data_IF_837551105734
#
_entry.id   IF_837551105734
#
_cell.length_a   1.000
_cell.length_b   1.000
_cell.length_c   1.000
_cell.angle_alpha   90.00
_cell.angle_beta   90.00
_cell.angle_gamma   90.00
#
_symmetry.space_group_name_H-M   'P 1'
#
loop_
_entity.id
_entity.type
_entity.pdbx_description
1 polymer ?
#
# COMPACT_ATOMS: atom_id res chain seq x y z
N UNK A 1 13.48 5.02 -19.51
CA UNK A 1 12.27 4.50 -18.13
C UNK A 1 11.61 3.26 -18.25
N UNK A 2 10.74 3.47 -19.07
CA UNK A 2 10.17 2.19 -19.51
C UNK A 2 10.63 0.99 -19.24
N UNK A 3 12.00 0.90 -20.75
CA UNK A 3 12.31 -0.50 -20.28
C UNK A 3 12.97 -1.16 -19.39
N UNK A 4 13.26 -0.06 -18.72
CA UNK A 4 13.77 -0.81 -17.42
C UNK A 4 13.14 -1.42 -15.63
N UNK A 5 11.80 -1.07 -16.60
CA UNK A 5 10.22 -1.20 -15.51
C UNK A 5 9.78 -2.56 -15.98
N UNK A 6 9.82 -2.81 -17.21
CA UNK A 6 8.49 -3.61 -17.96
C UNK A 6 8.60 -4.89 -17.41
N UNK A 7 9.66 -5.17 -17.35
CA UNK A 7 9.62 -6.63 -16.47
C UNK A 7 9.57 -7.10 -15.03
N UNK A 8 9.22 -6.07 -14.41
CA UNK A 8 9.67 -6.00 -13.04
C UNK A 8 8.26 -6.67 -13.00
N UNK A 9 8.24 -6.93 -11.56
CA UNK A 9 7.16 -8.28 -11.03
C UNK A 9 6.23 -7.48 -9.85
N UNK A 10 5.03 -6.74 -9.81
CA UNK A 10 4.72 -6.04 -8.87
C UNK A 10 3.62 -6.60 -8.23
N UNK A 11 3.40 -6.97 -6.76
CA UNK A 11 2.34 -7.10 -6.41
C UNK A 11 1.45 -6.40 -5.57
N UNK A 12 0.01 -6.23 -5.64
CA UNK A 12 -0.97 -4.74 -5.05
C UNK A 12 -1.59 -6.04 -4.02
N UNK A 13 -1.35 -5.82 -2.45
CA UNK A 13 -2.49 -6.23 -1.36
C UNK A 13 -3.13 -5.46 -1.37
N UNK A 14 -4.53 -5.68 -2.07
CA UNK A 14 -5.83 -4.58 -1.77
C UNK A 14 -6.28 -3.94 -2.95
N UNK A 15 -7.02 -3.82 -3.34
CA UNK A 15 -7.26 -3.30 -4.52
C UNK A 15 -8.45 -2.40 -4.20
N UNK A 16 -8.83 -2.01 -3.39
CA UNK A 16 -9.89 -0.57 -3.54
C UNK A 16 -9.35 0.31 -3.79
N UNK A 17 -9.85 1.49 -3.42
CA UNK A 17 -10.05 2.91 -4.10
C UNK A 17 -7.91 2.97 -4.09
N UNK A 18 -7.79 2.85 -3.19
CA UNK A 18 -6.00 3.06 -3.21
C UNK A 18 -5.67 1.86 -4.61
N UNK A 19 -5.21 0.63 -4.20
CA UNK A 19 -5.16 -0.26 -4.93
C UNK A 19 -5.21 -0.28 -6.56
N UNK A 20 -6.71 -0.06 -6.79
CA UNK A 20 -7.22 0.27 -8.32
C UNK A 20 -6.43 1.15 -8.97
N UNK A 21 -6.51 2.45 -8.12
CA UNK A 21 -6.13 3.60 -8.85
C UNK A 21 -4.46 3.57 -8.97
N UNK A 22 -3.39 2.94 -7.77
CA UNK A 22 -2.16 2.62 -7.52
C UNK A 22 -1.89 1.73 -8.92
N UNK A 23 -2.75 0.78 -9.40
CA UNK A 23 -2.51 0.03 -10.02
C UNK A 23 -2.73 0.23 -11.59
N UNK A 24 -3.69 1.10 -11.97
CA UNK A 24 -4.06 1.65 -13.14
C UNK A 24 -2.34 2.74 -13.68
N UNK A 25 -2.26 3.61 -12.58
CA UNK A 25 -0.97 4.10 -12.68
C UNK A 25 0.48 3.51 -13.13
N UNK A 26 0.63 2.45 -12.19
CA UNK A 26 1.96 1.47 -12.34
C UNK A 26 1.76 0.95 -14.28
N UNK A 27 0.13 0.87 -14.49
CA UNK A 27 0.70 -0.14 -16.22
C UNK A 27 0.99 1.29 -16.96
N UNK A 28 -0.19 2.55 -16.49
CA UNK A 28 0.64 3.82 -17.49
C UNK A 28 2.07 4.26 -17.86
N UNK A 29 2.81 3.68 -16.16
CA UNK A 29 4.09 4.35 -16.03
C UNK A 29 4.76 2.98 -17.12
N UNK A 30 4.46 1.97 -17.42
CA UNK A 30 4.80 0.65 -18.31
C UNK A 30 5.32 -0.62 -17.30
N UNK A 31 4.67 -0.95 -16.13
CA UNK A 31 4.72 -2.35 -15.27
C UNK A 31 3.85 -3.10 -16.44
N UNK A 32 4.23 -4.07 -16.70
CA UNK A 32 3.35 -5.13 -17.23
C UNK A 32 2.92 -6.03 -16.93
N UNK A 33 3.65 -6.48 -15.36
CA UNK A 33 3.37 -7.82 -14.63
C UNK A 33 3.28 -7.27 -13.36
N UNK A 34 1.91 -7.94 -13.07
CA UNK A 34 1.37 -7.71 -11.99
C UNK A 34 0.59 -8.65 -11.29
N UNK A 35 0.58 -8.53 -9.93
CA UNK A 35 -0.33 -9.54 -9.56
C UNK A 35 -1.83 -8.90 -8.28
N UNK A 36 -2.80 -9.12 -8.15
CA UNK A 36 -3.71 -8.00 -7.63
C UNK A 36 -4.33 -9.46 -6.98
N UNK A 37 -4.14 -8.66 -5.39
CA UNK A 37 -4.91 -9.79 -4.38
C UNK A 37 -6.10 -9.20 -3.32
N UNK A 38 -7.44 -9.46 -3.89
CA UNK A 38 -8.29 -8.82 -2.88
C UNK A 38 -9.53 -9.81 -2.78
N UNK A 39 -9.92 -10.18 -1.70
CA UNK A 39 -11.12 -10.95 -1.65
C UNK A 39 -12.52 -10.56 -2.19
N UNK A 40 -12.77 -9.20 -1.91
CA UNK A 40 -13.62 -8.36 -1.96
C UNK A 40 -14.49 -8.05 -3.28
N UNK A 41 -15.87 -7.89 -3.21
CA UNK A 41 -16.62 -7.81 -4.58
C UNK A 41 -16.77 -6.27 -4.49
N UNK A 42 -16.90 -5.54 -5.38
CA UNK A 42 -17.36 -3.89 -5.53
C UNK A 42 -19.01 -3.93 -5.35
N UNK A 43 -18.65 -3.09 -4.27
CA UNK A 43 -20.23 -2.82 -3.84
C UNK A 43 -20.33 -0.89 -4.34
N UNK A 44 -21.81 -0.79 -4.17
CA UNK A 44 -22.01 0.88 -4.05
C UNK A 44 -21.59 1.90 -3.96
N UNK A 45 -21.05 1.57 -2.43
CA UNK A 45 -20.12 3.16 -1.73
C UNK A 45 -18.79 2.81 -2.28
N UNK A 46 -18.20 1.64 -2.77
CA UNK A 46 -16.82 1.76 -3.48
C UNK A 46 -17.11 2.75 -4.96
N UNK A 47 -17.91 2.72 -5.21
CA UNK A 47 -17.79 3.31 -6.78
C UNK A 47 -17.44 4.96 -6.71
N UNK A 48 -18.05 6.00 -5.85
CA UNK A 48 -17.16 6.88 -5.51
C UNK A 48 -15.75 7.47 -5.77
N UNK A 49 -15.00 5.97 -5.54
CA UNK A 49 -13.63 6.34 -5.21
C UNK A 49 -13.13 5.60 -5.66
N UNK A 50 -13.10 4.49 -6.60
CA UNK A 50 -12.85 3.28 -7.20
C UNK A 50 -12.54 3.50 -8.65
N UNK A 51 -11.85 2.99 -9.10
CA UNK A 51 -11.29 2.84 -10.62
C UNK A 51 -12.36 2.45 -11.83
N UNK A 52 -13.04 1.47 -10.98
CA UNK A 52 -14.36 0.89 -11.66
C UNK A 52 -15.79 1.40 -11.53
N UNK A 53 -16.58 1.31 -12.21
CA UNK A 53 -17.98 1.75 -12.04
C UNK A 53 -19.23 1.13 -11.86
N UNK A 54 -20.58 1.52 -12.09
CA UNK A 54 -21.71 1.06 -12.07
C UNK A 54 -21.75 -0.47 -12.73
N UNK A 55 -21.36 -0.25 -13.41
CA UNK A 55 -21.28 -1.73 -14.58
C UNK A 55 -20.31 -2.79 -14.18
N UNK A 56 -20.02 -2.29 -12.98
CA UNK A 56 -18.89 -3.44 -12.40
C UNK A 56 -19.49 -3.66 -11.06
N UNK A 57 -20.64 -3.44 -10.87
CA UNK A 57 -21.04 -3.98 -9.17
C UNK A 57 -21.18 -5.51 -8.98
N UNK A 58 -21.07 -5.80 -7.89
CA UNK A 58 -20.69 -7.62 -7.48
C UNK A 58 -20.14 -7.91 -8.68
N UNK A 59 -19.43 -7.45 -8.67
CA UNK A 59 -18.01 -7.98 -9.50
C UNK A 59 -16.79 -8.15 -8.40
N UNK A 60 -15.80 -9.12 -8.28
CA UNK A 60 -14.74 -9.32 -7.44
C UNK A 60 -14.08 -7.91 -7.82
N UNK A 61 -13.77 -7.16 -7.30
CA UNK A 61 -12.68 -6.15 -7.55
C UNK A 61 -11.37 -6.19 -8.44
N UNK A 62 -10.47 -7.77 -7.71
CA UNK A 62 -9.58 -8.28 -8.78
C UNK A 62 -9.98 -8.06 -10.58
N UNK A 63 -10.95 -8.64 -10.43
CA UNK A 63 -11.44 -8.94 -11.80
C UNK A 63 -12.38 -7.41 -12.83
N UNK A 64 -12.43 -6.76 -12.04
CA UNK A 64 -12.94 -5.92 -12.70
C UNK A 64 -11.86 -4.42 -12.87
N UNK A 65 -10.88 -4.47 -11.47
CA UNK A 65 -10.07 -3.97 -12.49
C UNK A 65 -8.80 -4.53 -13.22
N UNK A 66 -8.23 -5.53 -13.43
CA UNK A 66 -8.11 -5.91 -14.35
C UNK A 66 -8.21 -6.06 -16.06
N UNK A 67 -10.01 -6.10 -16.04
CA UNK A 67 -10.23 -5.24 -17.50
C UNK A 67 -10.02 -4.06 -17.17
N UNK A 68 -10.15 -2.61 -16.51
CA UNK A 68 -9.95 -1.44 -16.37
C UNK A 68 -8.11 -1.40 -17.11
N UNK A 69 -7.06 -2.47 -16.19
CA UNK A 69 -5.79 -2.22 -16.96
C UNK A 69 -5.61 -3.11 -18.37
N UNK A 70 -5.93 -3.69 -18.64
CA UNK A 70 -6.49 -4.48 -19.98
C UNK A 70 -6.57 -2.96 -21.47
N UNK A 71 -7.64 -2.37 -21.13
CA UNK A 71 -7.57 -1.31 -21.73
C UNK A 71 -6.41 -0.16 -21.94
N UNK A 72 -5.78 -0.25 -20.49
CA UNK A 72 -4.82 0.91 -20.46
C UNK A 72 -3.47 0.31 -21.23
N UNK A 73 -3.14 -0.87 -20.80
CA UNK A 73 -2.18 -2.10 -21.98
C UNK A 73 -2.47 -3.00 -22.08
N UNK A 74 -2.90 -3.58 -23.38
CA UNK A 74 -3.18 -4.88 -24.05
C UNK A 74 -2.27 -5.88 -23.78
N UNK A 75 -1.11 -5.79 -23.60
CA UNK A 75 0.14 -6.35 -23.09
C UNK A 75 0.56 -6.49 -21.65
N UNK A 76 -0.10 -6.13 -20.77
CA UNK A 76 -0.39 -6.29 -18.97
C UNK A 76 -0.49 -7.66 -18.91
N UNK A 77 0.28 -8.22 -18.12
CA UNK A 77 0.28 -9.70 -18.01
C UNK A 77 0.15 -9.65 -16.25
N UNK A 78 -2.11 -10.90 -16.20
CA UNK A 78 -2.35 -10.09 -14.52
C UNK A 78 -2.40 -11.68 -13.91
N UNK A 79 -2.13 -11.82 -12.62
CA UNK A 79 -2.47 -12.67 -12.35
C UNK A 79 -3.46 -12.45 -10.72
N UNK A 80 -4.59 -12.84 -10.87
CA UNK A 80 -5.35 -12.55 -10.45
C UNK A 80 -6.20 -13.54 -8.74
N UNK A 81 -5.61 -13.02 -7.19
CA UNK A 81 -6.05 -13.55 -6.32
C UNK A 81 -7.18 -13.13 -5.79
N UNK A 82 -8.69 -14.03 -5.11
CA UNK A 82 -9.61 -13.60 -4.74
C UNK A 82 -9.49 -14.38 -3.46
N UNK A 83 -8.22 -14.59 -2.84
CA UNK A 83 -7.95 -15.01 -2.00
C UNK A 83 -7.99 -14.01 -0.39
N UNK A 84 -8.18 -14.13 0.89
CA UNK A 84 -7.80 -12.98 1.96
C UNK A 84 -5.96 -13.05 1.95
N UNK A 85 -5.30 -11.92 1.92
CA UNK A 85 -3.71 -12.03 2.55
C UNK A 85 -3.26 -13.10 3.28
N UNK A 86 -4.25 -12.50 4.16
CA UNK A 86 -3.34 -13.09 5.54
C UNK A 86 -4.22 -15.15 5.73
N UNK A 87 -5.49 -15.60 5.75
CA UNK A 87 -5.56 -16.56 6.07
C UNK A 87 -5.40 -17.21 4.68
N UNK A 88 -4.66 -17.13 3.20
CA UNK A 88 -4.92 -17.83 2.35
C UNK A 88 -3.51 -17.67 1.95
N UNK A 89 -2.27 -17.47 2.15
CA UNK A 89 -1.25 -16.63 1.89
C UNK A 89 -0.81 -17.74 1.51
N UNK A 90 -0.25 -18.91 2.00
CA UNK A 90 0.10 -20.49 1.40
C UNK A 90 -0.13 -20.61 -0.06
N UNK A 91 -1.53 -20.31 -0.35
CA UNK A 91 -1.99 -20.33 -1.78
C UNK A 91 -1.14 -19.02 -2.56
N UNK A 92 -1.02 -18.54 -2.46
CA UNK A 92 -0.19 -16.85 -3.11
C UNK A 92 0.87 -16.81 -2.42
N UNK A 93 1.41 -17.22 -1.79
CA UNK A 93 3.32 -17.01 -1.54
C UNK A 93 4.05 -17.24 -2.49
N UNK A 94 3.66 -18.18 -3.39
CA UNK A 94 4.95 -18.57 -4.46
C UNK A 94 4.94 -17.24 -6.12
N UNK A 95 3.30 -16.65 -6.09
CA UNK A 95 3.02 -15.54 -6.63
C UNK A 95 4.02 -13.99 -6.07
N UNK A 96 4.09 -14.23 -4.52
CA UNK A 96 4.49 -13.02 -3.53
C UNK A 96 5.95 -13.04 -3.36
N UNK A 97 6.23 -13.88 -3.53
CA UNK A 97 7.72 -14.62 -3.20
C UNK A 97 8.79 -13.81 -4.24
N UNK A 98 8.86 -14.00 -5.12
CA UNK A 98 9.52 -13.71 -6.69
C UNK A 98 9.08 -12.11 -6.95
N UNK A 99 8.76 -11.47 -6.53
CA UNK A 99 8.15 -10.02 -6.66
C UNK A 99 9.53 -8.76 -6.41
N UNK A 100 9.38 -7.99 -7.47
CA UNK A 100 10.52 -7.47 -7.09
C UNK A 100 9.96 -5.91 -6.42
N UNK A 101 8.77 -6.21 -6.10
CA UNK A 101 7.65 -4.68 -5.14
C UNK A 101 6.67 -5.38 -4.69
N UNK A 102 6.63 -5.35 -3.85
CA UNK A 102 5.45 -5.21 -2.58
C UNK A 102 4.81 -4.29 -2.46
N UNK A 103 3.23 -3.71 -3.19
CA UNK A 103 2.57 -2.44 -2.36
C UNK A 103 1.34 -2.58 -1.54
N UNK A 104 1.22 -2.09 -0.30
CA UNK A 104 0.25 -2.73 0.47
C UNK A 104 -0.87 -1.28 0.30
N UNK A 105 -1.86 -1.49 0.40
CA UNK A 105 -3.23 -0.63 0.13
C UNK A 105 -4.42 -1.17 1.12
N UNK A 106 -4.41 -2.01 2.40
CA UNK A 106 -5.01 -2.41 2.69
C UNK A 106 -5.46 -1.88 4.14
N UNK A 107 -6.93 -1.81 4.79
CA UNK A 107 -7.06 -1.12 5.99
C UNK A 107 -6.83 -1.88 7.18
N UNK A 108 -6.37 -3.16 7.08
CA UNK A 108 -6.34 -4.47 8.18
C UNK A 108 -5.22 -4.19 8.53
N UNK A 109 -4.72 -4.29 10.09
CA UNK A 109 -3.59 -4.27 10.52
C UNK A 109 -2.73 -6.09 10.63
N UNK A 110 -3.71 -6.91 10.61
CA UNK A 110 -3.03 -7.86 10.51
C UNK A 110 -2.80 -8.45 9.02
N UNK A 111 -3.11 -7.64 7.69
CA UNK A 111 -2.26 -8.26 6.32
C UNK A 111 -0.95 -7.01 6.34
N UNK A 112 -1.12 -5.89 6.78
CA UNK A 112 -0.02 -4.89 6.45
C UNK A 112 1.18 -5.77 8.02
N UNK A 113 0.65 -6.80 8.37
CA UNK A 113 1.38 -7.22 9.40
C UNK A 113 2.05 -8.49 9.02
N UNK A 114 1.09 -8.89 7.73
CA UNK A 114 1.69 -10.05 7.09
C UNK A 114 2.71 -9.68 6.09
N UNK A 115 2.29 -8.51 5.59
CA UNK A 115 2.95 -7.76 4.59
C UNK A 115 4.25 -8.06 4.60
N UNK A 116 4.42 -7.24 6.23
CA UNK A 116 5.70 -7.05 6.96
C UNK A 116 6.73 -7.93 7.15
N UNK A 117 6.21 -9.09 7.72
CA UNK A 117 6.93 -10.57 7.53
C UNK A 117 7.53 -10.75 6.22
N UNK A 118 6.30 -11.11 5.49
CA UNK A 118 7.14 -11.45 4.13
C UNK A 118 7.83 -10.27 3.09
N UNK A 119 7.29 -8.92 3.48
CA UNK A 119 8.74 -8.10 3.02
C UNK A 119 10.06 -8.17 3.75
N UNK A 120 10.23 -8.44 4.66
CA UNK A 120 11.64 -8.65 5.71
C UNK A 120 12.58 -10.25 5.31
N UNK A 121 11.45 -11.09 5.08
CA UNK A 121 11.95 -12.44 5.03
C UNK A 121 12.54 -12.62 3.86
N UNK A 122 11.21 -12.33 2.65
CA UNK A 122 11.83 -12.68 1.17
C UNK A 122 12.65 -11.44 0.56
N UNK A 123 12.94 -10.40 1.56
CA UNK A 123 13.62 -9.25 1.30
C UNK A 123 13.05 -8.55 0.08
N UNK A 124 11.96 -8.58 0.24
CA UNK A 124 11.27 -7.72 -1.29
C UNK A 124 11.14 -6.47 -0.74
N UNK A 125 11.21 -5.02 -1.11
CA UNK A 125 11.26 -3.77 -0.93
C UNK A 125 9.49 -3.90 -0.55
N UNK A 126 9.07 -3.11 0.38
CA UNK A 126 7.21 -2.67 0.55
C UNK A 126 7.55 -1.01 0.52
N UNK A 127 6.09 -0.63 -0.40
CA UNK A 127 5.51 0.20 -0.15
C UNK A 127 4.15 0.28 0.11
N UNK A 128 3.98 0.81 1.55
CA UNK A 128 2.36 0.87 2.33
C UNK A 128 2.02 2.11 2.13
N UNK A 129 0.95 2.18 1.85
CA UNK A 129 0.23 3.34 1.03
C UNK A 129 -1.07 3.92 2.27
N UNK A 130 -1.48 4.36 3.10
CA UNK A 130 -2.41 4.05 4.21
C UNK A 130 -3.36 5.76 4.40
N UNK A 131 -4.51 5.59 4.34
CA UNK A 131 -5.41 7.04 4.69
C UNK A 131 -6.07 6.87 5.96
N UNK A 132 -5.80 7.96 6.42
CA UNK A 132 -6.42 8.04 7.86
C UNK A 132 -8.14 9.26 7.36
N UNK A 133 -8.30 9.02 8.61
CA UNK A 133 -10.01 9.04 8.65
C UNK A 133 -10.74 10.36 7.45
N UNK A 134 -11.26 10.12 7.47
CA UNK A 134 -11.66 10.94 5.65
C UNK A 134 -11.24 11.01 4.52
N UNK A 135 -9.59 10.41 4.52
CA UNK A 135 -8.59 10.62 3.95
C UNK A 135 -8.36 12.43 3.51
N UNK A 136 -8.72 13.00 4.72
CA UNK A 136 -7.91 14.34 5.27
C UNK A 136 -6.58 14.22 5.51
N UNK A 137 -6.22 12.98 5.86
CA UNK A 137 -4.73 12.59 6.23
C UNK A 137 -4.23 11.24 5.57
N UNK A 138 -2.81 11.42 5.20
CA UNK A 138 -2.59 9.65 4.95
C UNK A 138 -0.95 9.55 5.06
N UNK A 139 -0.23 8.25 4.42
CA UNK A 139 0.80 8.29 4.37
C UNK A 139 1.04 7.07 3.67
N UNK A 140 2.75 7.53 3.08
CA UNK A 140 3.29 6.44 2.18
C UNK A 140 4.44 5.72 3.06
N UNK A 141 4.62 4.53 3.22
CA UNK A 141 5.86 4.11 3.69
C UNK A 141 6.75 3.29 3.01
N UNK A 142 8.25 3.47 2.80
CA UNK A 142 8.44 2.75 1.65
C UNK A 142 9.85 1.63 2.82
N UNK A 143 9.82 0.33 3.00
CA UNK A 143 10.50 -0.61 3.28
C UNK A 143 11.84 -1.28 2.64
N UNK A 144 12.34 -0.87 2.94
CA UNK A 144 13.93 -1.61 2.24
C UNK A 144 14.65 -2.61 3.13
N UNK A 145 14.27 -3.56 2.80
CA UNK A 145 14.92 -4.57 3.82
C UNK A 145 16.14 -4.82 3.83
N UNK A 146 17.09 -4.57 5.14
CA UNK A 146 17.82 -4.68 5.31
C UNK A 146 18.62 -3.29 5.64
N UNK A 147 18.18 -2.13 5.23
CA UNK A 147 18.24 -0.93 4.82
C UNK A 147 17.70 0.29 5.97
N UNK A 148 16.20 -0.15 5.06
CA UNK A 148 15.78 1.14 6.17
C UNK A 148 14.76 0.34 7.67
N UNK A 149 14.23 1.02 8.18
CA UNK A 149 13.42 0.41 9.35
C UNK A 149 12.50 -0.41 8.66
N UNK A 150 11.41 -1.85 9.29
CA UNK A 150 10.45 -2.10 8.66
C UNK A 150 9.02 -1.51 9.37
N UNK A 151 7.76 -2.02 8.91
CA UNK A 151 6.94 -1.29 9.47
C UNK A 151 7.04 -1.22 11.42
N UNK A 152 7.32 -2.06 11.88
CA UNK A 152 6.68 -2.47 13.13
C UNK A 152 8.54 -1.15 14.01
N UNK A 153 9.55 -1.15 13.02
CA UNK A 153 9.98 0.59 13.59
C UNK A 153 9.46 1.60 13.34
N UNK A 154 8.65 1.41 12.34
CA UNK A 154 7.57 2.94 12.34
C UNK A 154 6.88 3.08 14.30
N UNK A 155 6.78 2.09 15.15
CA UNK A 155 5.99 1.87 16.42
C UNK A 155 4.81 2.27 15.99
N UNK A 156 4.13 2.07 17.48
CA UNK A 156 2.88 2.37 17.66
C UNK A 156 2.48 3.84 17.55
N UNK A 157 2.53 4.48 16.95
CA UNK A 157 1.56 5.81 17.48
C UNK A 157 2.39 6.66 17.13
N UNK A 158 4.07 6.53 17.68
CA UNK A 158 4.62 7.66 18.00
C UNK A 158 4.84 8.97 17.27
N UNK A 159 4.80 8.69 15.95
CA UNK A 159 4.63 9.38 15.08
C UNK A 159 3.55 9.81 14.36
N UNK A 160 2.72 9.31 14.51
CA UNK A 160 1.13 10.28 14.34
C UNK A 160 0.80 10.80 15.62
N UNK A 161 1.53 10.66 16.56
CA UNK A 161 0.75 11.86 17.92
C UNK A 161 1.07 12.68 17.74
N UNK A 162 2.77 13.37 17.10
CA UNK A 162 3.29 14.35 16.97
C UNK A 162 2.80 15.56 15.76
N UNK A 163 1.59 14.46 14.55
CA UNK A 163 1.30 14.82 13.64
C UNK A 163 -0.09 15.35 13.64
N UNK A 164 -0.42 14.12 14.29
CA UNK A 164 -2.32 14.84 14.29
C UNK A 164 -2.56 14.38 15.89
N UNK A 165 -3.10 14.87 16.85
CA UNK A 165 -3.41 14.07 18.07
C UNK A 165 -5.56 13.88 17.11
N UNK A 166 -5.34 12.66 17.59
CA UNK A 166 -6.80 12.06 18.31
C UNK A 166 -7.41 11.54 16.77
N UNK A 167 -5.92 10.86 15.60
CA UNK A 167 -6.45 10.42 13.93
C UNK A 167 -6.23 8.84 14.94
N UNK A 168 -7.29 8.28 14.68
CA UNK A 168 -7.18 6.76 13.78
C UNK A 168 -7.64 6.34 12.78
N UNK A 169 -7.18 5.27 12.25
CA UNK A 169 -7.06 4.64 10.93
C UNK A 169 -8.58 4.51 10.96
N UNK A 170 -8.89 4.56 9.69
CA UNK A 170 -10.63 4.81 9.16
C UNK A 170 -10.85 3.44 9.38
N UNK A 171 -10.32 2.10 9.27
CA UNK A 171 -11.00 1.40 9.53
C UNK A 171 -11.04 0.67 11.06
N UNK A 172 -10.14 0.88 11.87
CA UNK A 172 -10.25 0.63 13.25
C UNK A 172 -11.45 0.96 14.35
N UNK A 173 -11.79 2.04 13.64
CA UNK A 173 -13.19 3.00 14.68
C UNK A 173 -14.31 3.05 14.17
N UNK A 174 -14.24 3.47 13.11
CA UNK A 174 -15.86 3.58 12.26
C UNK A 174 -16.70 2.28 12.02
N UNK A 175 -17.80 2.73 12.95
CA UNK A 175 -18.55 1.80 12.52
C UNK A 175 -19.53 1.63 11.02
N UNK A 176 -19.50 0.95 10.42
CA UNK A 176 -20.10 0.67 8.93
C UNK A 176 -21.02 1.71 8.43
N UNK A 177 -21.86 2.03 9.35
CA UNK A 177 -22.85 3.41 9.42
C UNK A 177 -21.86 4.67 9.24
N UNK A 178 -20.75 4.68 9.89
CA UNK A 178 -19.96 5.80 10.15
C UNK A 178 -19.37 5.87 8.73
N UNK A 179 -19.35 4.94 8.30
CA UNK A 179 -18.09 5.10 6.64
C UNK A 179 -18.98 5.34 5.86
N UNK A 180 -20.27 5.30 5.68
CA UNK A 180 -21.39 5.39 4.40
C UNK A 180 -21.41 6.94 4.43
N UNK A 181 -21.13 7.72 5.80
CA UNK A 181 -21.79 9.12 6.07
C UNK A 181 -20.53 10.02 5.92
N UNK A 182 -19.39 9.62 5.82
CA UNK A 182 -18.08 10.25 5.83
C UNK A 182 -16.91 9.85 4.61
N UNK A 183 -17.29 9.49 3.77
CA UNK A 183 -16.39 8.66 2.91
C UNK A 183 -14.82 9.34 2.66
N UNK A 184 -13.76 9.00 2.31
CA UNK A 184 -12.43 10.47 2.15
C UNK A 184 -12.70 10.22 0.81
N UNK A 185 -12.47 12.15 0.46
CA UNK A 185 -12.66 12.68 -1.01
C UNK A 185 -11.93 12.00 -2.06
N UNK A 186 -12.16 11.27 -3.17
CA UNK A 186 -11.25 10.32 -4.33
C UNK A 186 -10.10 11.38 -4.32
N UNK A 187 -10.07 12.93 -4.56
CA UNK A 187 -8.74 13.79 -4.79
C UNK A 187 -7.64 13.70 -3.85
N UNK A 188 -8.37 13.71 -2.40
CA UNK A 188 -7.34 13.17 -1.50
C UNK A 188 -6.69 12.26 -1.64
N UNK A 189 -7.57 10.93 -1.72
CA UNK A 189 -7.04 9.67 -1.79
C UNK A 189 -6.14 9.35 -3.10
N UNK A 190 -6.50 9.84 -3.98
CA UNK A 190 -5.40 9.88 -5.67
C UNK A 190 -4.20 10.86 -5.18
N UNK A 191 -4.31 11.72 -4.41
CA UNK A 191 -3.10 12.43 -3.66
C UNK A 191 -1.93 11.76 -3.05
N UNK A 192 -2.74 11.01 -2.20
CA UNK A 192 -1.86 9.85 -1.64
C UNK A 192 -1.22 8.79 -1.81
N UNK A 193 -2.62 8.36 -2.90
CA UNK A 193 -1.88 7.21 -3.80
C UNK A 193 -0.83 7.64 -4.98
N UNK A 194 -1.12 9.02 -5.70
CA UNK A 194 0.44 9.19 -6.55
C UNK A 194 1.70 9.56 -5.68
N UNK A 195 1.40 9.68 -4.84
CA UNK A 195 2.80 10.03 -3.45
C UNK A 195 3.36 8.28 -3.32
N UNK A 196 2.51 7.32 -3.30
CA UNK A 196 2.99 5.73 -3.42
C UNK A 196 3.34 5.41 -4.52
N UNK A 197 2.58 5.48 -5.46
CA UNK A 197 2.96 5.40 -6.87
C UNK A 197 4.56 5.94 -7.12
N UNK A 198 4.57 7.15 -6.94
CA UNK A 198 5.78 7.57 -6.71
C UNK A 198 7.20 7.11 -6.72
N UNK A 199 7.17 6.91 -5.35
CA UNK A 199 8.06 5.92 -3.96
C UNK A 199 8.02 4.65 -4.89
N UNK A 200 7.00 3.97 -5.31
CA UNK A 200 7.10 2.46 -5.92
C UNK A 200 8.05 2.40 -6.97
N UNK A 201 7.70 3.46 -8.06
CA UNK A 201 8.67 3.93 -9.07
C UNK A 201 10.34 3.64 -8.65
N UNK A 202 10.41 4.90 -8.02
CA UNK A 202 11.92 4.92 -7.22
C UNK A 202 12.56 3.73 -6.74
N UNK A 203 11.70 3.10 -6.14
CA UNK A 203 12.38 1.69 -5.87
C UNK A 203 12.33 1.07 -6.40
N UNK A 204 11.62 0.61 -7.94
CA UNK A 204 12.15 -0.04 -9.27
C UNK A 204 13.24 0.16 -9.50
N UNK A 205 12.84 1.69 -9.80
CA UNK A 205 14.41 1.85 -10.54
C UNK A 205 15.59 1.52 -10.23
N UNK A 206 16.36 1.78 -11.21
CA UNK A 206 18.04 1.90 -10.77
C UNK A 206 18.53 3.08 -10.39
N UNK A 207 18.98 3.66 -9.15
CA UNK A 207 19.15 5.17 -8.31
C UNK A 207 20.27 5.64 -9.36
N UNK A 208 21.33 4.94 -10.10
CA UNK A 208 22.42 5.42 -10.82
C UNK A 208 21.29 6.14 -12.14
N UNK A 209 20.30 5.49 -12.43
CA UNK A 209 20.04 6.69 -13.62
C UNK A 209 19.61 7.67 -13.58
N UNK A 210 19.37 8.24 -12.26
CA UNK A 210 18.79 9.52 -11.54
C UNK A 210 17.17 9.60 -12.66
N UNK A 211 16.40 9.05 -12.86
CA UNK A 211 15.19 9.04 -13.61
C UNK A 211 14.02 9.97 -12.90
N UNK A 212 14.39 9.23 -11.77
CA UNK A 212 13.15 9.92 -10.82
C UNK A 212 14.41 10.68 -9.45
N UNK A 213 14.33 11.82 -8.80
CA UNK A 213 15.03 12.28 -7.29
C UNK A 213 14.54 11.04 -6.61
N UNK A 214 15.39 10.66 -5.90
CA UNK A 214 15.41 9.82 -4.41
C UNK A 214 14.80 11.16 -3.26
N UNK A 215 13.75 10.52 -2.86
CA UNK A 215 12.83 11.36 -2.13
C UNK A 215 13.49 11.68 -1.09
N UNK A 216 14.70 11.04 -0.56
CA UNK A 216 15.34 11.47 0.63
C UNK A 216 14.69 10.86 1.76
N UNK A 217 13.36 10.48 1.99
CA UNK A 217 12.83 9.67 2.92
C UNK A 217 12.68 8.33 2.72
N UNK A 218 12.26 7.61 3.98
CA UNK A 218 11.24 6.61 3.54
C UNK A 218 9.89 6.78 3.90
N UNK A 219 9.84 7.50 4.62
CA UNK A 219 8.58 8.04 4.91
C UNK A 219 7.93 9.42 4.60
N UNK A 220 6.74 9.45 3.90
CA UNK A 220 5.86 10.71 4.06
C UNK A 220 4.55 10.49 4.88
N UNK A 221 4.68 11.84 5.27
CA UNK A 221 2.72 11.96 5.53
C UNK A 221 2.23 13.26 5.04
N UNK A 222 1.15 12.96 4.75
CA UNK A 222 0.73 14.03 3.97
C UNK A 222 -0.87 14.61 4.85
N UNK A 223 -0.81 15.99 5.16
CA UNK A 223 -1.53 16.71 6.17
C UNK A 223 -2.65 17.44 5.29
N UNK A 224 -3.60 17.01 5.07
CA UNK A 224 -4.73 17.74 4.45
C UNK A 224 -5.63 19.22 5.28
N UNK A 225 -5.19 18.75 6.56
CA UNK A 225 -6.03 19.63 7.28
C UNK A 225 -5.26 21.70 6.91
N UNK A 226 -5.98 22.64 6.77
CA UNK A 226 -5.57 23.59 6.92
C UNK A 226 -4.83 24.25 8.44
N UNK A 227 -3.46 24.26 7.76
CA UNK A 227 -2.33 24.89 9.01
C UNK A 227 -3.06 26.00 9.85
N UNK A 228 -2.47 26.29 10.88
CA UNK A 228 -2.25 27.87 11.56
C UNK A 228 -1.65 28.75 10.35
N UNK A 229 -1.84 29.96 10.45
CA UNK A 229 -2.00 30.68 9.78
C UNK A 229 -2.43 30.90 7.95
N UNK A 230 -3.57 29.84 7.68
CA UNK A 230 -3.87 29.59 6.23
C UNK A 230 -2.75 28.39 5.30
N UNK A 231 -1.74 27.97 6.02
CA UNK A 231 -1.03 26.75 5.18
C UNK A 231 -1.71 25.76 5.12
N UNK A 232 -1.62 25.63 3.62
CA UNK A 232 -2.19 24.77 2.62
C UNK A 232 -1.94 22.93 3.16
N UNK A 233 -2.12 22.36 2.70
CA UNK A 233 -1.63 21.12 2.40
C UNK A 233 -0.61 20.65 3.05
N UNK A 234 0.44 19.61 3.75
CA UNK A 234 1.46 19.62 3.56
C UNK A 234 2.27 18.35 3.74
N UNK A 235 3.51 18.14 3.23
CA UNK A 235 3.55 16.80 2.69
C UNK A 235 5.29 16.90 4.39
N UNK A 236 5.32 16.12 5.07
CA UNK A 236 6.27 15.88 5.71
C UNK A 236 6.94 14.69 5.98
N UNK A 237 8.35 14.88 5.04
CA UNK A 237 9.07 13.81 4.99
C UNK A 237 9.96 13.66 6.69
N UNK A 238 9.76 11.54 6.42
CA UNK A 238 10.62 11.33 7.92
C UNK A 238 12.07 10.19 7.31
N UNK A 239 13.21 10.12 8.14
CA UNK A 239 13.42 9.14 7.63
C UNK A 239 13.26 7.97 9.44
N UNK A 240 12.65 6.83 8.55
CA UNK A 240 12.36 5.89 10.39
C UNK A 240 13.62 4.27 9.53
N UNK A 241 14.81 4.91 10.42
CA UNK A 241 16.01 3.75 10.84
C UNK A 241 15.62 2.52 11.40
N UNK A 242 16.41 1.30 11.17
CA UNK A 242 16.32 0.61 11.37
C UNK A 242 16.46 0.37 12.90
N UNK A 243 14.99 -0.23 13.90
CA UNK A 243 15.49 -0.61 15.40
C UNK A 243 16.18 -2.42 15.62
N UNK A 244 17.53 -1.56 16.04
CA UNK A 244 18.17 -3.67 16.67
C UNK A 244 17.64 -4.20 17.03
N UNK A 245 16.35 -3.77 18.24
CA UNK A 245 15.64 -4.79 18.69
C UNK A 245 14.25 -4.98 18.80
N UNK A 246 14.06 -4.52 17.13
CA UNK A 246 12.74 -4.91 16.23
C UNK A 246 12.17 -6.29 16.41
N UNK A 247 11.59 -7.44 16.50
CA UNK A 247 10.95 -8.11 16.92
C UNK A 247 10.57 -9.02 14.99
N UNK A 248 10.73 -8.15 14.47
CA UNK A 248 10.42 -8.61 12.63
C UNK A 248 11.71 -8.43 12.09
N UNK A 249 12.39 -6.94 12.07
CA UNK A 249 13.64 -6.84 11.54
C UNK A 249 15.16 -6.34 12.17
N UNK A 250 15.20 -6.78 13.71
CA UNK A 250 16.25 -6.62 14.41
C UNK A 250 17.15 -7.91 14.49
N UNK A 251 17.97 -7.84 15.47
CA UNK A 251 19.33 -8.73 15.66
C UNK A 251 18.85 -10.33 15.94
N UNK A 252 17.77 -10.13 16.71
CA UNK A 252 17.00 -11.39 16.93
C UNK A 252 15.41 -11.54 16.61
N UNK A 253 15.36 -11.82 15.56
CA UNK A 253 13.49 -11.54 15.41
C UNK A 253 13.19 -13.00 15.93
N UNK A 254 11.46 -12.76 16.39
CA UNK A 254 10.88 -14.19 16.77
C UNK A 254 10.84 -14.98 15.80
N UNK A 255 10.81 -16.62 16.13
CA UNK A 255 10.81 -17.42 14.87
C UNK A 255 9.49 -17.49 14.74
N UNK A 256 9.81 -18.18 13.59
CA UNK A 256 8.64 -18.31 12.61
C UNK A 256 7.13 -19.35 13.48
N UNK A 257 7.33 -19.49 14.55
CA UNK A 257 6.36 -20.41 15.15
C UNK A 257 5.61 -19.75 15.76
N UNK A 258 6.43 -18.76 16.90
CA UNK A 258 5.66 -17.19 17.60
C UNK A 258 4.85 -16.30 16.28
N UNK A 259 5.05 -16.17 15.68
CA UNK A 259 4.74 -15.11 14.36
C UNK A 259 3.42 -16.52 14.25
N UNK A 260 3.19 -17.03 13.98
CA UNK A 260 1.61 -18.51 13.34
C UNK A 260 0.90 -18.26 14.51
N UNK A 261 1.26 -18.48 15.66
CA UNK A 261 0.51 -17.84 17.27
C UNK A 261 -0.20 -16.24 17.09
N UNK A 262 0.25 -15.34 16.45
CA UNK A 262 -0.51 -14.36 16.48
C UNK A 262 -1.29 -13.79 15.35
N UNK A 263 -2.06 -15.15 14.54
CA UNK A 263 -2.81 -15.54 13.78
C UNK A 263 -4.06 -16.48 14.32
N UNK A 264 -3.45 -17.06 15.40
CA UNK A 264 -4.56 -18.63 16.11
C UNK A 264 -5.64 -17.71 16.79
N UNK A 265 -5.98 -16.65 16.97
CA UNK A 265 -6.76 -16.10 18.12
C UNK A 265 -7.85 -14.96 17.40
#
# INVERSE_FOLDING_TARGET
>A
IQENILEKKVVMVGVGSVGSSASAQLVKAGIRNLVLIDPDQLEVHNIIRHLCDLDDLGRYKTDAVADRLKKINPAVNLQLFKDDFVKDYEKIEKSVSDADLLIVSTDTPDSRQVANMVSVEKKIPTVYISLHERAMTGSVYRVVPGKTGCRNCLGDGQWNSEFIPGTTEYSETADERDILFQPGMDSDITLVTLLGVKMALSSLLNPRLKILPDLGANYIHWNGYPGKKGAMARLIPAGIPKNKECDVCGKKPKSTIERNNVYAE
#
